data_IF_295283214852
#
_entry.id   IF_295283214852
#
_cell.length_a   1.000
_cell.length_b   1.000
_cell.length_c   1.000
_cell.angle_alpha   90.00
_cell.angle_beta   90.00
_cell.angle_gamma   90.00
#
_symmetry.space_group_name_H-M   'P 1'
#
loop_
_entity.id
_entity.type
_entity.pdbx_description
1 polymer ?
#
# COMPACT_ATOMS: atom_id res chain seq x y z
N UNK A 1 11.20 -16.12 -7.77
CA UNK A 1 10.07 -16.61 -7.07
C UNK A 1 8.75 -15.99 -7.85
N UNK A 2 8.06 -14.77 -8.38
CA UNK A 2 7.45 -14.18 -9.14
C UNK A 2 6.60 -13.91 -7.93
N UNK A 3 6.52 -14.00 -6.34
CA UNK A 3 6.04 -13.88 -4.76
C UNK A 3 6.09 -12.41 -4.50
N UNK A 4 4.82 -11.98 -4.32
CA UNK A 4 4.95 -10.32 -3.51
C UNK A 4 4.44 -10.48 -2.62
N UNK A 5 4.77 -9.73 -1.27
CA UNK A 5 4.56 -9.33 0.25
C UNK A 5 4.06 -7.94 0.34
N UNK A 6 3.10 -7.70 0.48
CA UNK A 6 2.90 -6.54 0.84
C UNK A 6 2.34 -5.93 2.19
N UNK A 7 2.77 -5.41 3.09
CA UNK A 7 2.56 -4.67 4.28
C UNK A 7 2.15 -3.63 4.22
N UNK A 8 0.87 -3.21 4.99
CA UNK A 8 0.32 -2.23 5.38
C UNK A 8 0.44 -2.00 6.51
N UNK A 9 1.19 -1.01 6.55
CA UNK A 9 1.38 -0.09 7.65
C UNK A 9 0.12 1.16 7.70
N UNK A 10 -0.60 1.07 9.16
CA UNK A 10 -1.93 1.99 9.57
C UNK A 10 -1.20 3.19 9.56
N UNK A 11 -1.40 4.61 9.15
CA UNK A 11 -1.42 5.51 9.06
C UNK A 11 -0.76 6.17 10.25
N UNK A 12 -1.87 5.62 11.37
CA UNK A 12 -1.59 6.38 12.60
C UNK A 12 -0.76 5.20 13.35
N UNK A 13 0.17 4.52 12.94
CA UNK A 13 1.43 3.93 13.55
C UNK A 13 2.32 5.10 14.49
N UNK A 14 2.64 4.18 16.04
CA UNK A 14 3.12 5.62 16.75
C UNK A 14 4.18 4.99 15.91
N UNK A 15 5.59 6.00 16.02
CA UNK A 15 6.55 6.00 15.17
C UNK A 15 7.54 6.42 15.68
N UNK A 16 9.25 6.22 15.85
CA UNK A 16 10.10 7.18 16.22
C UNK A 16 10.36 7.73 14.25
N UNK A 17 10.45 8.81 14.77
CA UNK A 17 10.71 10.01 13.05
C UNK A 17 11.66 10.66 13.64
N UNK A 18 12.86 10.42 12.64
CA UNK A 18 14.22 11.35 12.97
C UNK A 18 14.38 12.51 12.47
N UNK A 19 15.14 13.66 13.79
CA UNK A 19 14.78 14.98 13.88
C UNK A 19 13.69 15.19 15.28
N UNK A 20 12.62 14.38 15.25
CA UNK A 20 12.18 14.62 16.41
C UNK A 20 11.92 14.30 17.58
N UNK A 21 11.60 14.45 18.91
CA UNK A 21 12.16 14.53 20.38
C UNK A 21 11.42 13.32 20.75
N UNK A 22 9.79 13.17 20.29
CA UNK A 22 9.31 12.24 20.90
C UNK A 22 8.52 11.38 19.42
N UNK A 23 7.78 10.34 19.86
CA UNK A 23 7.26 9.49 18.88
C UNK A 23 5.72 9.84 18.92
N UNK A 24 5.66 10.24 17.34
CA UNK A 24 4.29 10.56 16.17
C UNK A 24 4.22 9.44 15.99
N UNK A 25 2.72 9.82 15.07
CA UNK A 25 2.20 8.66 13.76
C UNK A 25 2.88 9.13 13.05
N UNK A 26 3.33 7.68 12.58
CA UNK A 26 4.15 7.70 11.65
C UNK A 26 3.80 8.85 9.54
N UNK A 27 2.83 8.94 9.57
CA UNK A 27 2.42 9.87 8.31
C UNK A 27 3.12 11.05 8.70
N UNK A 28 3.19 11.83 10.08
CA UNK A 28 3.67 12.70 10.23
C UNK A 28 5.28 13.13 9.24
N UNK A 29 5.94 11.83 9.23
CA UNK A 29 7.21 11.66 8.64
C UNK A 29 7.40 12.17 7.34
N UNK A 30 6.18 11.71 6.26
CA UNK A 30 6.11 12.41 4.85
C UNK A 30 5.54 14.34 4.94
N UNK A 31 4.83 14.70 5.85
CA UNK A 31 4.57 15.86 6.51
C UNK A 31 6.15 16.88 6.55
N UNK A 32 6.39 16.28 7.29
CA UNK A 32 8.03 16.95 7.36
C UNK A 32 9.29 16.69 6.48
N UNK A 33 9.41 15.48 6.38
CA UNK A 33 10.24 15.66 5.32
C UNK A 33 10.48 14.55 4.26
N UNK A 34 8.73 14.67 3.43
CA UNK A 34 8.18 13.82 2.05
C UNK A 34 8.95 12.63 1.76
N UNK A 35 9.23 11.69 1.15
CA UNK A 35 9.24 10.22 0.59
C UNK A 35 10.24 9.80 1.60
N UNK A 36 11.61 10.75 1.78
CA UNK A 36 12.72 10.15 1.83
C UNK A 36 13.13 9.83 3.81
N UNK A 37 12.29 11.15 4.56
CA UNK A 37 11.96 10.96 6.02
C UNK A 37 10.61 9.72 6.18
N UNK A 38 9.81 9.28 4.90
CA UNK A 38 8.77 8.30 5.12
C UNK A 38 9.90 6.87 5.29
N UNK A 39 10.61 6.93 4.14
CA UNK A 39 11.36 5.59 3.95
C UNK A 39 12.14 5.05 5.48
N UNK A 40 12.90 6.50 5.73
CA UNK A 40 13.57 5.86 6.47
C UNK A 40 13.00 5.49 8.52
N UNK A 41 11.96 6.38 8.53
CA UNK A 41 10.98 5.95 9.36
C UNK A 41 10.21 4.25 9.06
N UNK A 42 9.94 4.00 8.26
CA UNK A 42 9.23 2.89 8.10
C UNK A 42 10.80 1.73 8.13
N UNK A 43 11.93 2.25 7.80
CA UNK A 43 13.57 1.77 7.73
C UNK A 43 13.41 1.43 9.48
N UNK A 44 13.35 2.14 9.76
CA UNK A 44 13.71 2.32 11.59
C UNK A 44 12.61 1.74 12.19
N UNK A 45 11.28 1.93 11.76
CA UNK A 45 9.89 0.97 12.58
C UNK A 45 10.16 -0.29 12.00
N UNK A 46 10.82 -0.71 10.73
CA UNK A 46 10.67 -2.66 10.76
C UNK A 46 11.65 -3.20 10.40
N UNK A 47 12.94 -2.16 10.60
CA UNK A 47 14.11 -2.86 10.70
C UNK A 47 14.60 -3.34 9.27
N UNK A 48 13.91 -3.04 7.85
CA UNK A 48 14.31 -3.04 6.61
C UNK A 48 14.69 -2.14 5.89
N UNK A 49 15.52 -2.59 4.37
CA UNK A 49 15.90 -1.42 3.76
C UNK A 49 14.80 -1.58 2.92
N UNK A 50 14.58 0.19 2.79
CA UNK A 50 13.62 0.63 1.98
C UNK A 50 14.50 1.44 1.13
N UNK A 51 14.48 0.59 0.08
CA UNK A 51 15.40 1.15 -1.41
C UNK A 51 14.82 1.95 -1.71
N UNK A 52 13.48 2.11 -2.40
CA UNK A 52 12.76 2.80 -3.68
C UNK A 52 10.80 3.26 -3.03
N UNK A 53 10.43 4.10 -3.17
CA UNK A 53 9.01 4.90 -3.03
C UNK A 53 8.44 4.74 -4.34
N UNK A 54 7.13 5.18 -4.13
CA UNK A 54 6.57 5.23 -5.00
C UNK A 54 5.68 6.37 -4.23
N UNK A 55 4.91 7.31 -4.61
CA UNK A 55 4.15 8.22 -4.46
C UNK A 55 2.99 8.30 -5.35
N UNK A 56 1.68 8.35 -5.12
CA UNK A 56 0.84 7.62 -6.21
C UNK A 56 -0.56 9.51 -5.75
N UNK A 57 -0.75 9.80 -6.56
CA UNK A 57 -1.94 10.78 -6.70
C UNK A 57 -3.46 9.88 -7.08
N UNK A 58 -4.59 10.43 -6.75
CA UNK A 58 -5.85 9.71 -7.30
C UNK A 58 -5.64 9.87 -8.59
N UNK A 59 -5.42 10.26 -9.07
CA UNK A 59 -5.42 11.13 -10.83
C UNK A 59 -5.03 9.31 -11.48
N UNK A 60 -3.60 9.34 -11.45
CA UNK A 60 -2.94 7.99 -11.37
C UNK A 60 -3.70 6.60 -11.32
N UNK A 61 -4.72 6.49 -10.04
CA UNK A 61 -5.40 5.38 -10.12
C UNK A 61 -6.82 5.57 -10.85
N UNK A 62 -7.11 6.74 -11.08
CA UNK A 62 -8.18 6.79 -11.99
C UNK A 62 -8.04 6.26 -13.22
N UNK A 63 -6.83 7.05 -14.23
CA UNK A 63 -5.99 6.90 -15.26
C UNK A 63 -5.84 5.25 -15.66
N UNK A 64 -5.19 4.66 -14.71
CA UNK A 64 -5.06 2.97 -14.75
C UNK A 64 -6.29 2.57 -14.76
N UNK A 65 -7.22 2.84 -13.97
CA UNK A 65 -8.56 2.13 -13.84
C UNK A 65 -9.43 1.60 -15.12
N UNK A 66 -9.48 3.14 -15.88
CA UNK A 66 -9.64 3.30 -17.27
C UNK A 66 -9.11 2.76 -18.27
N UNK A 67 -7.77 2.75 -17.68
CA UNK A 67 -6.97 1.84 -19.32
C UNK A 67 -7.02 0.49 -19.24
N UNK A 68 -7.49 -0.54 -18.04
CA UNK A 68 -8.11 -1.75 -17.60
C UNK A 68 -9.16 -1.45 -18.19
N UNK A 69 -10.20 -1.20 -18.33
CA UNK A 69 -11.81 -1.00 -18.47
C UNK A 69 -12.51 -1.63 -17.09
N UNK A 70 -12.41 -1.22 -16.28
CA UNK A 70 -12.38 -0.82 -14.59
C UNK A 70 -12.22 -1.82 -14.21
N UNK A 71 -12.27 -1.99 -12.78
CA UNK A 71 -11.88 -3.14 -11.87
C UNK A 71 -12.76 -3.57 -10.98
N UNK A 72 -13.21 -5.00 -11.03
CA UNK A 72 -14.29 -5.49 -10.40
C UNK A 72 -14.14 -5.87 -8.65
N UNK A 73 -14.53 -5.28 -7.68
CA UNK A 73 -14.91 -5.58 -6.13
C UNK A 73 -16.08 -5.95 -5.60
N UNK A 74 -15.60 -6.78 -4.47
CA UNK A 74 -17.17 -6.80 -4.06
C UNK A 74 -17.64 -5.59 -2.41
N UNK A 75 -18.41 -4.45 -2.79
CA UNK A 75 -18.06 -3.74 -1.95
C UNK A 75 -18.94 -4.28 -0.69
N UNK A 76 -18.10 -3.93 0.62
CA UNK A 76 -18.42 -4.63 2.00
C UNK A 76 -20.18 -4.38 2.45
N UNK A 77 -20.61 -3.07 2.13
CA UNK A 77 -22.01 -2.18 2.58
C UNK A 77 -21.71 -1.36 1.38
N UNK A 78 -23.03 -0.85 2.13
CA UNK A 78 -23.12 0.49 1.47
C UNK A 78 -22.26 2.02 1.85
N UNK A 79 -21.81 2.55 1.14
CA UNK A 79 -20.53 3.28 1.48
C UNK A 79 -21.38 4.76 0.72
N UNK A 80 -21.73 5.36 1.68
CA UNK A 80 -22.32 7.15 1.70
C UNK A 80 -21.37 7.84 2.62
N UNK A 81 -20.75 8.74 2.03
CA UNK A 81 -20.39 10.23 2.86
C UNK A 81 -19.45 11.36 2.14
N UNK A 82 -20.25 12.90 2.14
CA UNK A 82 -20.18 13.61 1.68
C UNK A 82 -19.08 14.53 2.62
N UNK A 83 -18.15 14.87 1.86
CA UNK A 83 -17.06 16.21 2.63
C UNK A 83 -17.26 17.06 1.57
N UNK A 84 -17.74 18.14 1.42
CA UNK A 84 -17.26 19.73 0.60
C UNK A 84 -16.14 19.79 0.73
N UNK A 85 -15.56 20.17 2.31
CA UNK A 85 -14.65 20.79 2.71
C UNK A 85 -13.11 20.08 2.11
N UNK A 86 -12.90 18.99 2.01
CA UNK A 86 -12.04 18.08 0.93
C UNK A 86 -11.37 19.16 -0.72
N UNK A 87 -10.65 19.05 -0.50
CA UNK A 87 -9.52 19.30 -2.04
C UNK A 87 -9.34 18.41 -2.60
N UNK A 88 -9.67 18.27 -3.59
CA UNK A 88 -11.16 18.22 -4.31
C UNK A 88 -12.04 17.90 -3.51
N UNK A 89 -13.65 18.27 -3.19
CA UNK A 89 -14.53 17.98 -2.67
C UNK A 89 -15.10 16.16 -2.70
N UNK A 90 -14.87 15.53 -1.38
CA UNK A 90 -15.06 13.88 -1.95
C UNK A 90 -16.68 13.58 -1.52
N UNK A 91 -17.16 13.00 -2.65
CA UNK A 91 -18.36 12.30 -2.80
C UNK A 91 -18.52 10.93 -2.49
N UNK A 92 -18.80 10.09 -2.19
CA UNK A 92 -18.99 8.70 -1.51
C UNK A 92 -20.28 8.12 -2.32
N UNK A 93 -20.29 7.31 -2.93
CA UNK A 93 -22.07 7.14 -3.32
C UNK A 93 -21.77 5.10 -3.65
N UNK A 94 -21.45 4.19 -2.90
CA UNK A 94 -21.76 2.54 -3.67
C UNK A 94 -22.48 1.48 -2.85
N UNK A 95 -23.11 1.53 -3.65
CA UNK A 95 -24.09 0.33 -3.02
C UNK A 95 -23.47 -1.06 -2.88
N UNK A 96 -23.79 -1.99 -1.79
CA UNK A 96 -23.09 -3.23 -0.91
C UNK A 96 -22.94 -4.27 -2.96
N UNK A 97 -22.17 -4.99 -2.88
CA UNK A 97 -22.15 -5.96 -3.69
C UNK A 97 -20.65 -6.13 -4.73
N UNK A 98 -20.96 -7.03 -5.57
CA UNK A 98 -20.18 -7.60 -6.91
C UNK A 98 -20.34 -6.07 -7.91
N UNK A 99 -19.94 -5.43 -8.07
CA UNK A 99 -19.94 -4.43 -8.90
C UNK A 99 -18.31 -3.94 -10.02
N UNK A 100 -18.10 -3.48 -11.00
CA UNK A 100 -16.98 -3.12 -12.01
C UNK A 100 -17.23 -1.46 -11.85
N UNK A 101 -15.80 -1.05 -10.64
CA UNK A 101 -15.50 0.48 -10.38
C UNK A 101 -14.99 0.50 -11.70
N UNK A 102 -15.50 2.36 -12.09
CA UNK A 102 -14.55 2.74 -12.73
C UNK A 102 -13.60 3.50 -12.22
N UNK A 103 -12.97 4.56 -12.78
CA UNK A 103 -11.79 5.55 -11.87
C UNK A 103 -12.28 6.33 -10.92
N UNK A 104 -13.26 6.36 -11.04
CA UNK A 104 -13.99 7.71 -10.13
C UNK A 104 -14.66 6.90 -8.67
N UNK A 105 -15.25 5.70 -9.32
CA UNK A 105 -15.50 4.92 -8.31
C UNK A 105 -14.94 3.92 -7.52
N UNK A 106 -13.78 3.66 -8.27
CA UNK A 106 -12.34 2.94 -7.42
C UNK A 106 -11.59 4.42 -6.41
N UNK A 107 -11.95 5.48 -6.71
CA UNK A 107 -11.49 6.53 -5.74
C UNK A 107 -12.72 6.53 -4.66
N UNK A 108 -13.73 6.35 -4.71
CA UNK A 108 -14.57 6.22 -3.72
C UNK A 108 -14.50 5.31 -3.00
N UNK A 109 -14.24 4.09 -3.01
CA UNK A 109 -14.52 2.63 -2.88
C UNK A 109 -12.60 2.65 -1.59
N UNK A 110 -11.93 3.27 -2.49
CA UNK A 110 -10.19 3.22 -1.44
C UNK A 110 -10.37 4.38 -0.82
N UNK A 111 -11.50 5.47 -0.47
CA UNK A 111 -11.37 6.40 0.23
C UNK A 111 -12.37 6.09 1.39
N UNK A 112 -13.40 5.49 1.26
CA UNK A 112 -14.34 5.38 2.39
C UNK A 112 -13.57 4.59 3.72
N UNK A 113 -14.25 5.46 4.92
CA UNK A 113 -13.58 5.27 6.01
C UNK A 113 -14.53 5.02 7.06
N UNK A 114 -15.50 6.34 6.90
CA UNK A 114 -16.91 6.79 7.52
C UNK A 114 -18.03 6.81 6.61
N UNK A 115 -18.98 6.97 7.38
CA UNK A 115 -19.96 7.30 6.93
C UNK A 115 -21.09 8.50 7.14
N UNK A 116 -21.87 8.86 6.16
CA UNK A 116 -22.24 10.45 6.59
C UNK A 116 -22.67 10.12 7.98
N UNK A 117 -23.28 11.07 9.05
CA UNK A 117 -23.84 10.84 9.96
C UNK A 117 -25.42 10.02 9.78
N UNK A 118 -25.06 9.15 10.97
CA UNK A 118 -26.57 8.08 10.58
C UNK A 118 -26.47 6.83 10.08
N UNK A 119 -25.36 7.16 9.20
CA UNK A 119 -25.02 5.67 8.56
C UNK A 119 -23.56 5.02 8.90
N UNK A 120 -23.11 3.77 8.70
CA UNK A 120 -22.38 3.24 9.83
C UNK A 120 -20.92 3.41 8.94
N UNK A 121 -20.26 3.54 9.98
CA UNK A 121 -18.58 3.06 9.17
C UNK A 121 -18.01 1.88 9.14
N UNK A 122 -16.76 2.13 8.04
CA UNK A 122 -16.49 0.49 8.33
C UNK A 122 -16.01 -0.19 9.33
N UNK A 123 -16.39 -1.57 9.47
CA UNK A 123 -15.60 -2.01 10.58
C UNK A 123 -14.17 -1.34 11.06
N UNK A 124 -13.96 -1.75 12.42
CA UNK A 124 -12.63 -0.87 12.45
C UNK A 124 -11.95 0.09 11.70
N UNK A 125 -12.90 1.09 11.17
CA UNK A 125 -12.29 2.36 10.28
C UNK A 125 -11.01 1.95 9.41
N UNK A 126 -10.27 2.93 9.77
CA UNK A 126 -9.18 3.18 8.92
C UNK A 126 -8.53 1.46 8.66
N UNK A 127 -8.40 0.72 9.79
CA UNK A 127 -8.44 -1.34 8.76
C UNK A 127 -9.20 -1.67 8.38
N UNK A 128 -10.49 -1.29 8.23
CA UNK A 128 -11.64 -1.44 7.15
C UNK A 128 -10.76 -1.18 5.88
N UNK A 129 -10.61 0.45 6.09
CA UNK A 129 -10.23 0.35 4.57
C UNK A 129 -8.82 -0.14 4.22
N UNK A 130 -7.94 -0.33 4.81
CA UNK A 130 -7.02 -1.24 4.70
C UNK A 130 -7.35 -2.18 4.03
N UNK A 131 -7.82 -3.76 4.39
CA UNK A 131 -8.55 -4.51 3.95
C UNK A 131 -9.50 -4.18 2.45
N UNK A 132 -10.36 -3.00 2.12
CA UNK A 132 -10.77 -2.38 0.91
C UNK A 132 -9.75 -2.18 0.20
N UNK A 133 -8.94 -1.67 0.42
CA UNK A 133 -7.41 -1.27 -0.35
C UNK A 133 -6.64 -2.54 -1.23
N UNK A 134 -6.32 -3.52 -0.09
CA UNK A 134 -5.48 -4.52 -0.41
C UNK A 134 -6.56 -5.19 -1.66
N UNK A 135 -7.81 -5.37 -0.95
CA UNK A 135 -8.86 -6.00 -2.32
C UNK A 135 -8.66 -5.32 -3.23
N UNK A 136 -8.69 -4.26 -3.36
CA UNK A 136 -8.71 -3.43 -4.46
C UNK A 136 -7.69 -4.05 -5.34
N UNK A 137 -6.48 -3.96 -4.64
CA UNK A 137 -5.00 -4.23 -5.19
C UNK A 137 -4.98 -5.34 -5.91
N UNK A 138 -5.80 -6.48 -5.14
CA UNK A 138 -5.61 -7.65 -6.02
C UNK A 138 -6.80 -7.72 -7.21
N UNK A 139 -7.60 -7.19 -6.99
CA UNK A 139 -8.09 -7.57 -7.91
C UNK A 139 -7.80 -6.67 -9.42
N UNK A 140 -7.24 -5.55 -8.91
CA UNK A 140 -6.59 -4.83 -10.34
C UNK A 140 -5.11 -5.18 -10.85
N UNK A 141 -4.73 -6.17 -9.64
CA UNK A 141 -3.40 -7.24 -10.50
C UNK A 141 -4.17 -8.44 -11.37
N UNK A 142 -5.06 -8.59 -11.13
CA UNK A 142 -6.22 -9.68 -12.07
C UNK A 142 -6.71 -9.30 -12.91
N UNK A 143 -6.58 -7.96 -12.95
CA UNK A 143 -7.35 -7.43 -14.41
C UNK A 143 -6.34 -7.10 -15.38
N UNK A 144 -4.71 -6.83 -14.92
CA UNK A 144 -3.73 -6.75 -15.35
C UNK A 144 -3.45 -7.91 -16.31
N UNK A 145 -3.24 -8.51 -15.63
CA UNK A 145 -2.84 -10.23 -16.25
C UNK A 145 -3.97 -10.69 -16.60
N UNK A 146 -4.77 -10.25 -17.06
CA UNK A 146 -5.64 -11.03 -18.49
C UNK A 146 -5.09 -10.33 -19.20
N UNK A 147 -5.45 -11.72 -20.41
CA UNK A 147 -4.45 -12.05 -21.49
C UNK A 147 -4.68 -10.47 -22.67
N UNK A 148 -6.06 -9.65 -22.78
CA UNK A 148 -6.25 -8.67 -23.11
C UNK A 148 -5.06 -7.54 -22.70
N UNK A 149 -5.71 -7.55 -21.63
CA UNK A 149 -4.46 -6.00 -20.63
C UNK A 149 -3.09 -6.68 -20.51
N UNK A 150 -2.96 -7.56 -20.44
CA UNK A 150 -1.12 -8.25 -20.40
C UNK A 150 -0.17 -7.28 -21.61
N UNK A 151 -0.90 -7.03 -22.85
CA UNK A 151 -0.23 -6.63 -23.62
C UNK A 151 -0.61 -4.78 -23.99
N UNK A 152 -1.00 -4.26 -22.67
CA UNK A 152 -0.85 -3.15 -22.61
C UNK A 152 -0.05 -2.79 -21.20
N UNK A 153 0.94 -3.52 -21.04
CA UNK A 153 1.39 -3.19 -20.07
C UNK A 153 2.86 -2.13 -20.14
N UNK A 154 3.33 -2.47 -21.01
CA UNK A 154 4.63 -1.65 -21.34
C UNK A 154 3.67 -0.03 -21.55
N UNK A 155 2.60 0.40 -21.84
CA UNK A 155 2.09 1.24 -21.91
C UNK A 155 1.68 1.76 -20.64
N UNK A 156 1.05 1.08 -19.81
CA UNK A 156 0.37 1.67 -18.83
C UNK A 156 2.08 1.73 -17.63
N UNK A 157 3.20 0.98 -17.80
CA UNK A 157 4.34 1.21 -17.10
C UNK A 157 5.10 2.29 -17.01
N UNK A 158 4.55 2.90 -18.62
CA UNK A 158 5.06 4.38 -18.92
C UNK A 158 3.89 5.71 -18.49
N UNK A 159 2.94 5.10 -19.04
CA UNK A 159 2.47 6.29 -18.11
C UNK A 159 2.44 6.48 -16.38
N UNK A 160 2.05 5.15 -15.94
CA UNK A 160 2.58 5.13 -14.46
C UNK A 160 3.74 5.88 -14.12
N UNK A 161 4.46 6.17 -14.55
CA UNK A 161 6.03 6.57 -14.36
C UNK A 161 6.18 7.94 -14.94
N UNK A 162 5.57 8.26 -15.83
CA UNK A 162 5.11 9.98 -16.13
C UNK A 162 4.73 11.07 -15.06
N UNK A 163 3.88 10.16 -14.04
CA UNK A 163 2.58 10.49 -13.36
C UNK A 163 3.03 10.01 -12.12
N UNK A 164 3.69 9.09 -11.63
CA UNK A 164 4.50 9.18 -10.43
C UNK A 164 5.40 10.40 -9.65
N UNK A 165 5.37 10.35 -9.02
CA UNK A 165 6.79 10.64 -8.06
C UNK A 165 7.13 9.40 -7.44
N UNK A 166 8.74 9.18 -8.07
CA UNK A 166 9.35 7.83 -7.63
C UNK A 166 10.85 8.07 -7.99
N UNK A 167 11.32 7.40 -6.74
CA UNK A 167 13.25 7.12 -7.33
C UNK A 167 13.16 5.83 -7.80
N UNK A 168 12.50 5.13 -8.35
CA UNK A 168 12.42 3.62 -8.92
C UNK A 168 12.88 4.07 -10.72
N UNK A 169 14.03 3.21 -10.82
CA UNK A 169 14.88 3.58 -12.67
C UNK A 169 13.77 3.04 -13.34
N UNK A 170 13.44 3.72 -14.74
CA UNK A 170 12.62 3.25 -15.36
C UNK A 170 12.94 1.77 -15.74
N UNK A 171 14.15 1.44 -16.40
CA UNK A 171 14.92 0.11 -16.46
C UNK A 171 14.48 -0.73 -15.55
N UNK A 172 14.40 -0.51 -14.23
CA UNK A 172 13.95 -1.27 -13.45
C UNK A 172 12.41 -1.71 -13.68
N UNK A 173 11.80 -0.54 -13.73
CA UNK A 173 10.13 -0.52 -13.75
C UNK A 173 9.74 -1.58 -14.98
N UNK A 174 10.32 -1.33 -16.33
CA UNK A 174 10.33 -2.40 -17.07
C UNK A 174 10.93 -3.56 -16.91
N UNK A 175 11.89 -3.83 -16.78
CA UNK A 175 12.08 -4.97 -16.11
C UNK A 175 11.41 -5.69 -15.11
N UNK A 176 10.63 -5.59 -14.38
CA UNK A 176 9.46 -5.87 -13.54
C UNK A 176 7.95 -6.06 -14.46
N UNK A 177 7.73 -4.73 -15.48
CA UNK A 177 6.82 -5.21 -16.37
C UNK A 177 6.53 -6.22 -16.94
N UNK A 178 8.22 -6.70 -17.63
CA UNK A 178 8.64 -7.96 -18.86
C UNK A 178 8.24 -9.23 -17.70
N UNK A 179 8.59 -9.14 -16.65
CA UNK A 179 8.56 -10.15 -15.67
C UNK A 179 6.93 -9.92 -15.18
N UNK A 180 5.69 -8.73 -15.34
CA UNK A 180 4.63 -9.34 -15.17
C UNK A 180 3.46 -10.76 -15.10
N UNK A 181 3.93 -11.27 -16.38
CA UNK A 181 3.14 -12.53 -17.33
C UNK A 181 3.89 -13.87 -16.11
N UNK A 182 4.65 -13.66 -15.34
CA UNK A 182 4.91 -14.59 -14.36
C UNK A 182 4.70 -14.95 -13.33
N UNK A 183 3.75 -13.52 -12.96
CA UNK A 183 3.03 -13.44 -11.43
C UNK A 183 1.70 -14.02 -11.73
N UNK A 184 1.42 -14.32 -10.36
CA UNK A 184 0.26 -15.36 -10.24
C UNK A 184 -0.51 -14.07 -8.80
N UNK A 185 -1.85 -13.66 -8.69
CA UNK A 185 -2.31 -13.41 -7.61
C UNK A 185 -2.62 -14.13 -6.69
N UNK A 186 -2.41 -15.36 -6.62
CA UNK A 186 -2.37 -16.74 -5.15
C UNK A 186 -0.86 -16.58 -5.06
N UNK A 187 0.42 -16.04 -5.52
CA UNK A 187 1.55 -15.31 -5.06
C UNK A 187 1.63 -13.97 -4.34
N UNK A 188 0.40 -13.58 -4.40
CA UNK A 188 0.26 -11.95 -3.55
C UNK A 188 0.28 -12.32 -2.20
N UNK A 189 1.10 -12.19 -1.67
CA UNK A 189 0.84 -12.14 0.07
C UNK A 189 0.54 -10.93 0.82
N UNK A 190 -0.77 -10.49 1.36
CA UNK A 190 -0.71 -9.42 2.11
C UNK A 190 -1.25 -9.39 3.74
N UNK A 191 -0.58 -8.42 4.15
CA UNK A 191 -0.94 -8.18 5.78
C UNK A 191 -1.28 -7.05 6.04
N UNK A 192 -1.52 -6.72 7.21
CA UNK A 192 -1.72 -5.59 7.99
C UNK A 192 -0.59 -5.77 9.42
N UNK A 193 0.32 -4.45 9.44
CA UNK A 193 1.00 -4.29 10.97
C UNK A 193 0.34 -5.11 11.69
N UNK A 194 0.17 -5.84 13.16
CA UNK A 194 -0.12 -6.07 13.67
C UNK A 194 -0.25 -5.14 14.89
N UNK A 195 -1.15 -5.54 15.92
CA UNK A 195 -1.18 -4.23 16.92
C UNK A 195 -2.65 -3.66 17.02
N UNK A 196 -2.90 -2.30 18.02
CA UNK A 196 -4.16 -1.78 18.63
C UNK A 196 -4.36 -0.50 18.10
N UNK A 197 -5.44 0.04 18.49
CA UNK A 197 -6.02 1.44 18.22
C UNK A 197 -6.06 2.01 19.19
N UNK A 198 -5.20 2.85 20.29
CA UNK A 198 -5.40 3.55 21.35
C UNK A 198 -5.12 4.83 21.87
N UNK A 199 -6.00 5.14 22.36
CA UNK A 199 -5.74 6.83 22.34
C UNK A 199 -5.07 7.04 23.90
N UNK A 200 -4.10 8.35 23.60
CA UNK A 200 -3.06 8.78 24.72
C UNK A 200 -3.28 10.20 24.43
N UNK A 201 -2.92 11.25 24.05
CA UNK A 201 -3.26 12.48 23.49
C UNK A 201 -4.06 12.36 22.55
N UNK A 202 -3.94 11.96 21.49
CA UNK A 202 -4.96 11.40 20.19
C UNK A 202 -4.72 9.97 19.93
N UNK A 203 -5.64 9.40 18.78
CA UNK A 203 -5.35 8.09 18.39
C UNK A 203 -3.82 7.86 17.99
N UNK A 204 -3.46 6.85 18.23
CA UNK A 204 -2.43 6.01 17.72
C UNK A 204 -2.99 4.24 17.55
N UNK A 205 -1.89 4.13 16.14
CA UNK A 205 -1.77 2.36 16.51
C UNK A 205 -0.59 1.73 17.26
N UNK A 206 -0.87 1.22 17.80
CA UNK A 206 0.23 0.70 18.84
C UNK A 206 0.68 -0.23 18.02
N UNK A 207 1.84 -1.21 17.61
CA UNK A 207 2.21 -1.88 17.01
C UNK A 207 2.76 -3.05 17.93
N UNK A 208 1.70 -4.40 17.78
CA UNK A 208 2.48 -5.56 18.60
C UNK A 208 3.63 -5.78 17.89
N UNK A 209 4.91 -5.31 19.02
CA UNK A 209 6.42 -5.96 18.43
C UNK A 209 6.90 -7.12 18.34
N UNK A 210 6.36 -8.13 18.76
CA UNK A 210 6.24 -9.41 18.46
C UNK A 210 6.29 -10.09 17.52
N UNK A 211 4.44 -9.71 17.70
CA UNK A 211 3.89 -10.39 16.26
C UNK A 211 4.57 -9.89 14.51
N UNK A 212 4.74 -8.30 14.95
CA UNK A 212 5.06 -7.62 13.83
C UNK A 212 6.81 -8.09 13.34
N UNK A 213 7.57 -8.36 14.22
CA UNK A 213 9.11 -8.76 14.00
C UNK A 213 9.14 -9.90 13.51
N UNK A 214 7.99 -10.78 14.14
CA UNK A 214 7.61 -12.41 13.29
C UNK A 214 6.87 -12.20 12.28
N UNK A 215 6.37 -11.50 12.05
CA UNK A 215 5.45 -11.35 10.02
C UNK A 215 6.45 -10.79 9.44
N UNK A 216 7.55 -9.67 9.65
CA UNK A 216 8.20 -8.58 8.99
C UNK A 216 9.70 -9.58 8.40
N UNK A 217 9.66 -10.53 9.57
CA UNK A 217 11.15 -11.49 9.18
C UNK A 217 10.17 -12.30 7.69
N UNK A 218 8.93 -13.39 8.58
CA UNK A 218 8.55 -13.95 7.61
C UNK A 218 8.66 -13.68 5.96
N UNK A 219 7.83 -12.34 5.79
CA UNK A 219 7.13 -12.09 4.91
C UNK A 219 8.92 -11.28 3.60
N UNK A 220 9.44 -11.01 4.55
CA UNK A 220 10.89 -9.87 4.17
C UNK A 220 12.02 -10.35 3.86
N UNK A 221 12.18 -11.61 4.93
CA UNK A 221 13.67 -12.13 5.17
C UNK A 221 14.04 -13.17 4.34
N UNK A 222 12.88 -14.03 3.49
CA UNK A 222 13.22 -14.83 2.20
C UNK A 222 14.00 -14.40 1.45
N UNK A 223 13.72 -13.43 0.81
CA UNK A 223 14.31 -12.78 -0.12
C UNK A 223 15.69 -11.39 -0.07
N UNK A 224 15.80 -11.63 0.52
CA UNK A 224 17.62 -11.01 1.26
C UNK A 224 18.10 -11.40 2.18
N UNK A 225 18.05 -12.28 2.88
CA UNK A 225 18.82 -12.96 3.55
C UNK A 225 20.08 -13.87 3.13
N UNK A 226 19.42 -14.68 2.40
CA UNK A 226 20.54 -15.54 1.56
C UNK A 226 21.82 -14.45 0.98
N UNK A 227 21.90 -13.33 0.39
CA UNK A 227 23.45 -12.79 0.33
C UNK A 227 24.03 -11.97 1.41
N UNK A 228 23.17 -11.91 2.39
CA UNK A 228 24.24 -11.41 3.71
C UNK A 228 24.73 -12.67 4.39
N UNK A 229 23.82 -13.41 4.70
CA UNK A 229 24.40 -14.59 5.93
C UNK A 229 25.88 -15.15 4.78
N UNK A 230 25.75 -15.72 3.86
CA UNK A 230 27.33 -15.87 3.33
C UNK A 230 28.15 -14.86 3.16
N UNK A 231 28.10 -13.60 3.43
CA UNK A 231 29.33 -13.10 3.19
C UNK A 231 29.56 -12.78 4.97
N UNK A 232 28.91 -12.60 5.69
CA UNK A 232 29.02 -12.85 7.24
C UNK A 232 29.87 -13.91 7.57
N UNK A 233 29.72 -14.85 7.24
CA UNK A 233 30.43 -16.25 7.77
C UNK A 233 31.59 -16.35 6.67
N UNK A 234 32.14 -16.09 5.38
CA UNK A 234 32.99 -15.99 4.85
C UNK A 234 34.16 -14.93 5.43
N UNK A 235 33.76 -13.91 5.64
CA UNK A 235 34.72 -12.72 6.69
C UNK A 235 35.21 -12.94 7.84
N UNK A 236 34.49 -14.05 8.44
CA UNK A 236 34.55 -14.45 9.75
C UNK A 236 35.58 -15.65 9.81
N UNK A 237 36.26 -15.98 8.77
CA UNK A 237 37.24 -17.37 8.89
C UNK A 237 38.57 -16.99 8.44
N UNK A 238 38.92 -16.11 7.89
CA UNK A 238 39.92 -14.96 7.73
C UNK A 238 40.47 -13.73 8.32
N UNK A 239 41.13 -13.93 9.50
CA UNK A 239 41.96 -13.08 10.77
C UNK A 239 42.03 -13.15 12.11
#
# INVERSE_FOLDING_TARGET
>A
TGEVSILSIPRDTKAYIRGRKNEEIITHAHAYGGPELSMKTVKDLLGVDVEYYVKVDYNIVKEFVELVDGVEVNVPMDMEYSDPTADPPLYINLSKGHQTLDGDQALQFLRFRKGNKGKPDLPGGDLGRIKSQQQFIKAAVEKILRPNNIVKIPQMAKSFYSNVDTNIPMDVILKFAMKAKNFSTEKIEMATLPGESQYLERWYFIMDKEESETLVKTMFSDHRAVKNIDKIKNEGETN
#
